data_IF_838273848218
#
_entry.id   IF_838273848218
#
_cell.length_a   1.000
_cell.length_b   1.000
_cell.length_c   1.000
_cell.angle_alpha   90.00
_cell.angle_beta   90.00
_cell.angle_gamma   90.00
#
_symmetry.space_group_name_H-M   'P 1'
#
loop_
_entity.id
_entity.type
_entity.pdbx_description
1 polymer ?
#
# COMPACT_ATOMS: atom_id res chain seq x y z
N UNK A 1 26.37 -2.56 26.63
CA UNK A 1 25.85 -2.12 25.20
C UNK A 1 24.97 -1.38 25.04
N UNK A 2 24.61 -0.13 25.01
CA UNK A 2 23.16 0.63 24.87
C UNK A 2 23.01 -0.16 23.09
N UNK A 3 22.04 -0.77 22.89
CA UNK A 3 21.30 -1.04 21.31
C UNK A 3 20.93 0.42 21.42
N UNK A 4 21.51 1.23 20.27
CA UNK A 4 20.61 2.04 19.35
C UNK A 4 19.40 1.90 18.93
N UNK A 5 18.63 2.70 19.87
CA UNK A 5 17.00 3.32 19.53
C UNK A 5 17.18 3.44 17.70
N UNK A 6 16.99 2.45 17.02
CA UNK A 6 16.72 2.34 15.27
C UNK A 6 15.51 3.31 15.77
N UNK A 7 15.55 4.73 15.39
CA UNK A 7 14.08 5.27 15.06
C UNK A 7 12.94 4.80 14.12
N UNK A 8 12.34 4.23 15.05
CA UNK A 8 10.78 3.75 13.84
C UNK A 8 11.00 4.70 12.63
N UNK A 9 11.24 3.98 11.90
CA UNK A 9 10.93 5.16 10.45
C UNK A 9 9.70 4.44 9.47
N UNK A 10 8.69 5.04 9.69
CA UNK A 10 7.27 5.22 9.09
C UNK A 10 7.80 4.83 7.68
N UNK A 11 7.02 4.14 7.15
CA UNK A 11 6.99 3.98 5.87
C UNK A 11 5.87 4.84 5.08
N UNK A 12 5.83 6.17 4.26
CA UNK A 12 4.75 6.60 4.05
C UNK A 12 4.91 6.48 2.17
N UNK A 13 3.82 6.18 1.81
CA UNK A 13 3.55 5.93 0.24
C UNK A 13 2.78 6.50 -0.37
N UNK A 14 2.55 7.70 -1.00
CA UNK A 14 1.61 8.10 -1.68
C UNK A 14 0.75 7.13 -2.86
N UNK A 15 0.15 7.38 -3.55
CA UNK A 15 -0.44 6.60 -5.01
C UNK A 15 -0.28 7.56 -6.41
N UNK A 16 -0.07 6.69 -7.06
CA UNK A 16 -0.26 7.34 -8.90
C UNK A 16 -1.56 7.17 -9.19
N UNK A 17 -1.60 8.40 -9.98
CA UNK A 17 -2.99 8.07 -10.68
C UNK A 17 -3.03 6.98 -11.73
N UNK A 18 -4.77 6.60 -11.64
CA UNK A 18 -4.85 5.52 -12.54
C UNK A 18 -5.07 6.18 -13.77
N UNK A 19 -4.30 5.05 -15.13
CA UNK A 19 -4.57 5.37 -16.40
C UNK A 19 -6.11 6.12 -16.96
N UNK A 20 -6.83 4.94 -16.35
CA UNK A 20 -8.18 4.64 -17.06
C UNK A 20 -9.05 5.99 -16.43
N UNK A 21 -8.09 7.10 -15.21
CA UNK A 21 -9.13 7.59 -14.79
C UNK A 21 -8.99 9.35 -15.21
N UNK A 22 -7.24 9.34 -16.19
CA UNK A 22 -6.93 10.39 -16.90
C UNK A 22 -6.94 10.64 -18.26
N UNK A 23 -7.30 11.77 -18.91
CA UNK A 23 -7.46 12.00 -20.33
C UNK A 23 -5.60 11.52 -20.73
N UNK A 24 -5.55 10.84 -22.03
CA UNK A 24 -4.32 10.24 -22.91
C UNK A 24 -3.29 10.87 -22.75
N UNK A 25 -3.66 12.01 -23.22
CA UNK A 25 -2.61 13.26 -23.37
C UNK A 25 -2.00 13.84 -22.20
N UNK A 26 -2.79 13.58 -21.21
CA UNK A 26 -2.52 14.22 -19.50
C UNK A 26 -1.51 13.11 -18.78
N UNK A 27 -1.92 11.82 -18.93
CA UNK A 27 -1.66 10.82 -18.16
C UNK A 27 -0.22 11.03 -17.84
N UNK A 28 1.14 10.72 -18.63
CA UNK A 28 2.38 11.29 -18.30
C UNK A 28 3.00 11.99 -17.50
N UNK A 29 2.02 13.05 -18.12
CA UNK A 29 2.62 14.41 -17.33
C UNK A 29 1.96 14.50 -15.43
N UNK A 30 0.96 13.80 -15.14
CA UNK A 30 -0.07 13.41 -14.42
C UNK A 30 0.86 12.80 -13.55
N UNK A 31 2.13 11.42 -14.42
CA UNK A 31 2.51 11.45 -13.04
C UNK A 31 3.49 11.56 -12.33
N UNK A 32 4.57 11.91 -13.75
CA UNK A 32 5.43 12.72 -13.33
C UNK A 32 4.98 14.13 -12.11
N UNK A 33 4.25 15.11 -12.17
CA UNK A 33 3.96 15.95 -11.57
C UNK A 33 3.53 15.08 -9.82
N UNK A 34 2.66 14.01 -9.90
CA UNK A 34 2.05 13.25 -8.35
C UNK A 34 3.19 12.84 -7.91
N UNK A 35 4.23 12.12 -8.90
CA UNK A 35 5.69 11.54 -8.50
C UNK A 35 6.58 12.70 -7.63
N UNK A 36 6.69 14.01 -8.22
CA UNK A 36 7.63 15.23 -7.80
C UNK A 36 6.78 15.68 -6.40
N UNK A 37 5.63 15.52 -6.24
CA UNK A 37 4.88 16.16 -5.33
C UNK A 37 4.80 15.27 -4.06
N UNK A 38 5.08 13.88 -4.24
CA UNK A 38 5.41 12.74 -3.30
C UNK A 38 6.73 12.85 -3.20
N UNK A 39 7.56 13.04 -3.65
CA UNK A 39 8.98 13.25 -2.83
C UNK A 39 9.13 14.29 -2.58
N UNK A 40 8.26 15.19 -2.42
CA UNK A 40 8.64 16.83 -1.62
C UNK A 40 7.67 16.59 -0.59
N UNK A 41 7.01 15.98 -0.48
CA UNK A 41 5.70 15.89 0.56
C UNK A 41 6.71 14.55 1.63
N UNK A 42 8.26 14.22 1.18
CA UNK A 42 8.43 13.19 2.14
C UNK A 42 7.96 12.07 1.87
N UNK A 43 6.96 11.71 1.02
CA UNK A 43 6.96 10.29 0.96
C UNK A 43 8.11 9.34 0.78
N UNK A 44 8.36 8.08 1.53
CA UNK A 44 9.25 7.07 0.96
C UNK A 44 9.29 6.45 -0.07
N UNK A 45 7.38 6.41 -0.53
CA UNK A 45 7.54 5.70 -2.18
C UNK A 45 6.09 5.95 -2.85
N UNK A 46 5.59 5.64 -3.71
CA UNK A 46 4.25 6.00 -4.32
C UNK A 46 3.96 4.75 -5.50
N UNK A 47 2.46 4.43 -4.85
CA UNK A 47 2.08 3.07 -5.24
C UNK A 47 1.46 2.65 -6.64
N UNK A 48 1.86 1.97 -8.00
CA UNK A 48 1.64 1.97 -9.00
C UNK A 48 0.93 0.94 -9.35
N UNK A 49 -0.62 0.79 -9.28
CA UNK A 49 -1.72 0.06 -9.57
C UNK A 49 -1.13 -0.80 -11.02
N UNK A 50 -1.94 -2.26 -10.97
CA UNK A 50 -2.15 -3.38 -11.92
C UNK A 50 -3.54 -3.85 -11.74
N UNK A 51 -4.05 -3.89 -13.25
CA UNK A 51 -5.30 -4.27 -13.04
C UNK A 51 -5.37 -4.29 -14.97
N UNK A 52 -6.49 -5.29 -15.39
CA UNK A 52 -6.21 -5.24 -17.18
C UNK A 52 -6.85 -3.73 -17.34
N UNK A 53 -7.39 -3.01 -16.89
CA UNK A 53 -7.56 -1.74 -17.80
C UNK A 53 -6.61 -0.42 -17.44
N UNK A 54 -5.71 -0.81 -16.79
CA UNK A 54 -4.35 0.34 -16.48
C UNK A 54 -3.16 0.27 -17.54
N UNK A 55 -2.81 1.01 -17.57
CA UNK A 55 -1.43 0.73 -18.45
C UNK A 55 -0.36 -0.03 -17.17
N UNK A 56 0.72 -0.68 -17.76
CA UNK A 56 1.57 -1.49 -17.34
C UNK A 56 2.39 -0.48 -16.49
N UNK A 57 2.48 -1.12 -15.06
CA UNK A 57 2.89 -0.90 -13.57
C UNK A 57 4.74 -0.52 -13.89
N UNK A 58 5.24 -1.29 -14.43
CA UNK A 58 7.14 -1.28 -14.50
C UNK A 58 7.16 -0.23 -15.13
N UNK A 59 6.78 -0.15 -16.56
CA UNK A 59 6.88 1.23 -17.44
C UNK A 59 6.45 2.51 -16.46
N UNK A 60 5.57 2.73 -15.90
CA UNK A 60 5.10 3.79 -14.74
C UNK A 60 5.97 3.87 -14.17
N UNK A 61 6.72 2.60 -13.56
CA UNK A 61 7.75 2.81 -12.09
C UNK A 61 9.12 3.35 -12.79
N UNK A 62 9.72 3.32 -14.34
CA UNK A 62 10.37 3.74 -15.00
C UNK A 62 10.39 5.43 -14.82
N UNK A 63 9.65 5.83 -15.45
CA UNK A 63 8.97 7.39 -15.37
C UNK A 63 8.95 7.92 -14.07
N UNK A 64 8.82 7.33 -12.87
CA UNK A 64 9.12 7.60 -11.52
C UNK A 64 10.22 7.92 -11.77
N UNK A 65 11.11 7.05 -11.92
CA UNK A 65 12.24 6.82 -11.77
C UNK A 65 13.35 7.90 -12.45
N UNK A 66 12.74 8.05 -13.50
CA UNK A 66 13.33 9.23 -14.29
C UNK A 66 13.30 10.65 -13.98
N UNK A 67 12.36 10.88 -13.31
CA UNK A 67 11.76 12.37 -12.65
C UNK A 67 12.05 12.19 -11.06
N UNK A 68 12.22 11.68 -10.93
CA UNK A 68 12.62 11.98 -8.92
C UNK A 68 14.07 11.71 -8.57
N UNK A 69 14.59 11.68 -7.06
CA UNK A 69 15.86 11.35 -7.40
C UNK A 69 15.91 10.63 -5.77
N UNK A 70 14.86 10.18 -4.82
CA UNK A 70 14.66 9.32 -3.32
C UNK A 70 13.39 8.73 -3.58
N UNK A 71 12.68 9.00 -4.34
CA UNK A 71 11.08 8.50 -4.10
C UNK A 71 11.30 6.74 -4.90
N UNK A 72 10.91 5.98 -4.55
CA UNK A 72 10.66 4.62 -4.70
C UNK A 72 9.10 4.39 -5.01
N UNK A 73 9.08 3.56 -6.60
CA UNK A 73 8.49 2.36 -6.71
C UNK A 73 7.76 2.21 -6.12
N UNK A 74 6.51 1.78 -5.79
CA UNK A 74 5.47 0.39 -5.30
C UNK A 74 5.06 0.29 -6.26
N UNK A 75 5.39 -1.72 -7.13
CA UNK A 75 4.92 -1.28 -8.19
C UNK A 75 3.87 -2.55 -7.54
N UNK A 76 2.31 -3.00 -8.01
CA UNK A 76 1.67 -3.57 -7.83
C UNK A 76 1.73 -4.53 -8.45
N UNK A 77 2.17 -5.75 -8.47
CA UNK A 77 2.81 -6.89 -8.87
C UNK A 77 1.58 -8.61 -8.96
N UNK A 78 1.37 -8.86 -10.34
CA UNK A 78 0.42 -10.51 -10.15
C UNK A 78 1.09 -11.38 -10.79
N UNK A 79 1.11 -12.45 -10.12
CA UNK A 79 1.70 -13.75 -10.37
C UNK A 79 1.66 -14.09 -12.27
N UNK A 80 0.25 -13.87 -12.29
CA UNK A 80 -0.21 -14.25 -13.47
C UNK A 80 0.53 -13.44 -14.51
N UNK A 81 0.97 -12.13 -14.79
CA UNK A 81 1.22 -11.18 -15.56
C UNK A 81 2.76 -11.49 -16.20
N UNK A 82 3.58 -11.96 -15.85
CA UNK A 82 4.44 -12.13 -15.79
C UNK A 82 5.50 -12.96 -15.15
N UNK A 83 6.89 -14.06 -15.60
CA UNK A 83 7.64 -15.52 -15.30
C UNK A 83 8.22 -14.61 -14.15
N UNK A 84 8.35 -14.91 -12.89
CA UNK A 84 9.32 -14.53 -11.37
C UNK A 84 11.01 -14.14 -12.31
N UNK A 85 11.20 -14.96 -12.97
CA UNK A 85 12.57 -14.31 -13.56
C UNK A 85 12.70 -12.91 -14.08
N UNK A 86 11.55 -12.81 -15.06
CA UNK A 86 11.14 -11.53 -15.72
C UNK A 86 10.92 -10.28 -14.16
N UNK A 87 10.24 -10.15 -13.62
CA UNK A 87 10.31 -9.42 -12.25
C UNK A 87 11.29 -9.53 -11.68
N UNK A 88 12.45 -10.44 -11.14
CA UNK A 88 13.51 -10.21 -10.86
C UNK A 88 14.86 -9.70 -11.60
N UNK A 89 14.72 -10.15 -12.75
CA UNK A 89 15.57 -9.44 -13.85
C UNK A 89 15.47 -7.65 -14.07
N UNK A 90 13.68 -7.30 -13.94
CA UNK A 90 13.63 -5.88 -13.68
C UNK A 90 13.68 -5.13 -12.56
N UNK A 91 13.59 -5.16 -11.46
CA UNK A 91 14.30 -4.66 -10.12
C UNK A 91 15.97 -4.92 -10.34
N UNK A 92 16.55 -6.19 -10.61
CA UNK A 92 17.76 -6.33 -10.99
C UNK A 92 18.29 -4.44 -11.90
N UNK A 93 17.17 -4.42 -13.06
CA UNK A 93 17.46 -3.31 -14.39
C UNK A 93 17.14 -1.52 -13.83
N UNK A 94 16.32 -1.96 -12.82
CA UNK A 94 15.88 -0.26 -12.27
C UNK A 94 16.99 -0.04 -11.20
N UNK A 95 17.53 -1.27 -10.01
CA UNK A 95 18.88 -0.91 -9.35
C UNK A 95 19.71 -0.76 -10.15
N UNK A 96 20.34 -1.74 -11.14
CA UNK A 96 21.48 -1.38 -12.25
C UNK A 96 21.71 0.09 -13.12
N UNK A 97 20.16 0.66 -13.54
CA UNK A 97 19.68 1.80 -14.00
C UNK A 97 20.18 3.22 -13.11
N UNK A 98 19.44 2.59 -12.17
CA UNK A 98 18.71 4.56 -11.40
C UNK A 98 19.44 4.41 -10.00
N UNK A 99 20.29 3.46 -9.56
CA UNK A 99 21.09 2.96 -8.00
C UNK A 99 20.00 3.37 -7.03
N UNK A 100 18.86 2.62 -7.76
CA UNK A 100 17.52 2.64 -6.28
C UNK A 100 16.73 1.18 -5.94
N UNK A 101 16.31 1.14 -5.02
CA UNK A 101 15.60 -0.19 -4.41
C UNK A 101 14.25 0.39 -5.37
N UNK A 102 13.16 -0.59 -5.73
CA UNK A 102 11.91 -0.45 -5.62
C UNK A 102 11.02 -1.36 -4.52
N UNK A 103 9.65 -1.29 -4.68
CA UNK A 103 9.29 -1.61 -3.70
C UNK A 103 8.07 -2.72 -4.47
N UNK A 104 7.49 -4.08 -3.88
CA UNK A 104 6.61 -4.51 -4.51
C UNK A 104 5.34 -4.49 -3.88
N UNK A 105 4.05 -4.54 -4.08
CA UNK A 105 3.07 -4.42 -3.86
C UNK A 105 2.24 -5.73 -4.49
N UNK A 106 2.77 -6.84 -3.78
CA UNK A 106 2.12 -8.26 -4.40
C UNK A 106 0.43 -8.74 -4.16
N UNK A 107 0.08 -9.10 -4.93
CA UNK A 107 -1.57 -9.30 -4.93
C UNK A 107 -1.89 -10.26 -5.57
N UNK A 108 -2.69 -11.35 -4.94
CA UNK A 108 -3.02 -12.57 -5.23
C UNK A 108 -3.95 -12.77 -6.36
N UNK A 109 -4.71 -11.56 -6.61
CA UNK A 109 -6.31 -11.51 -7.47
C UNK A 109 -7.34 -11.46 -6.52
N UNK A 110 -7.63 -9.63 -6.38
CA UNK A 110 -8.46 -9.34 -6.24
C UNK A 110 -10.00 -9.24 -7.15
N UNK A 111 -9.13 -8.86 -8.29
CA UNK A 111 -10.39 -9.03 -9.28
C UNK A 111 -10.03 -10.37 -10.15
N UNK A 112 -11.06 -11.57 -9.53
CA UNK A 112 -11.31 -12.77 -10.58
C UNK A 112 -11.47 -12.41 -11.28
N UNK A 113 -12.04 -11.61 -12.06
CA UNK A 113 -13.04 -11.48 -13.43
C UNK A 113 -11.67 -11.66 -14.25
N UNK A 114 -10.72 -10.51 -13.98
CA UNK A 114 -9.55 -10.39 -14.31
C UNK A 114 -8.43 -11.50 -14.38
N UNK A 115 -8.33 -12.57 -13.82
CA UNK A 115 -7.47 -13.40 -13.95
C UNK A 115 -8.07 -14.52 -14.78
N UNK A 116 -9.90 -14.72 -14.36
CA UNK A 116 -10.95 -15.53 -15.40
C UNK A 116 -10.58 -15.26 -16.75
N UNK A 117 -10.24 -14.02 -16.80
CA UNK A 117 -10.13 -13.72 -18.59
C UNK A 117 -8.77 -13.98 -18.75
N UNK A 118 -7.91 -13.83 -18.44
CA UNK A 118 -6.19 -14.65 -18.71
C UNK A 118 -6.50 -16.06 -18.63
N UNK A 119 -7.17 -16.98 -17.92
CA UNK A 119 -7.78 -18.25 -18.09
C UNK A 119 -7.23 -18.97 -16.71
N UNK A 120 -7.11 -18.09 -15.92
CA UNK A 120 -6.55 -18.49 -14.52
C UNK A 120 -7.68 -18.81 -14.01
N UNK A 121 -8.03 -20.03 -13.42
CA UNK A 121 -8.87 -20.86 -12.58
C UNK A 121 -8.85 -21.22 -11.00
N UNK A 122 -7.50 -20.28 -10.27
CA UNK A 122 -6.72 -20.94 -9.16
C UNK A 122 -7.62 -20.44 -8.11
N UNK A 123 -8.04 -21.21 -7.58
CA UNK A 123 -8.65 -21.32 -6.00
C UNK A 123 -7.93 -20.07 -5.58
N UNK A 124 -8.69 -19.39 -4.63
CA UNK A 124 -8.54 -17.96 -3.79
C UNK A 124 -7.24 -18.82 -2.83
N UNK A 125 -7.46 -19.16 -1.76
CA UNK A 125 -5.95 -19.44 -0.96
C UNK A 125 -4.83 -20.35 -1.96
N UNK A 126 -4.72 -20.48 -3.14
CA UNK A 126 -4.46 -21.21 -3.76
C UNK A 126 -3.17 -19.93 -4.33
N UNK A 127 -4.21 -19.17 -4.64
CA UNK A 127 -2.65 -18.12 -5.94
C UNK A 127 -2.09 -17.30 -4.28
N UNK A 128 -2.45 -17.76 -3.14
CA UNK A 128 -1.35 -17.45 -2.05
C UNK A 128 -0.24 -18.38 -2.41
N UNK A 129 -0.60 -19.71 -2.08
CA UNK A 129 0.53 -20.63 -2.17
C UNK A 129 1.92 -20.17 -3.27
N UNK A 130 0.76 -20.22 -4.75
CA UNK A 130 1.49 -19.34 -5.77
C UNK A 130 2.36 -17.97 -5.27
N UNK A 131 1.78 -17.22 -4.59
CA UNK A 131 2.49 -16.10 -4.58
C UNK A 131 3.80 -16.30 -4.16
N UNK A 132 3.65 -17.23 -2.74
CA UNK A 132 5.09 -17.72 -1.85
C UNK A 132 6.35 -18.25 -2.95
N UNK A 133 5.80 -19.38 -4.04
CA UNK A 133 7.03 -19.52 -4.93
C UNK A 133 7.17 -18.67 -5.66
N UNK A 134 6.25 -17.63 -6.23
CA UNK A 134 6.99 -16.72 -7.14
C UNK A 134 7.53 -15.70 -6.41
N UNK A 135 7.89 -15.55 -5.01
CA UNK A 135 8.04 -14.99 -4.39
C UNK A 135 9.78 -15.07 -3.89
N UNK A 136 9.76 -16.86 -3.68
CA UNK A 136 10.78 -17.20 -3.55
C UNK A 136 11.64 -17.24 -4.08
N UNK A 137 11.26 -17.31 -5.66
CA UNK A 137 12.29 -17.63 -6.71
C UNK A 137 12.88 -16.21 -6.98
N UNK A 138 11.68 -14.84 -6.63
CA UNK A 138 12.46 -13.89 -6.83
C UNK A 138 13.67 -13.44 -6.14
N UNK A 139 13.33 -13.50 -4.33
CA UNK A 139 14.15 -13.34 -3.51
C UNK A 139 15.51 -14.46 -3.70
N UNK A 140 15.08 -15.67 -4.18
CA UNK A 140 16.52 -16.17 -4.36
C UNK A 140 17.31 -15.54 -5.58
N UNK A 141 16.83 -15.21 -6.90
CA UNK A 141 17.41 -14.87 -7.80
C UNK A 141 17.81 -13.35 -7.24
N UNK A 142 17.62 -12.77 -6.59
CA UNK A 142 17.97 -10.87 -6.18
C UNK A 142 19.12 -11.42 -4.81
N UNK A 143 19.08 -12.21 -4.18
CA UNK A 143 19.86 -12.39 -2.87
C UNK A 143 21.53 -13.24 -3.39
N UNK A 144 21.33 -14.10 -3.98
CA UNK A 144 22.49 -15.34 -4.42
C UNK A 144 23.38 -14.89 -5.89
N UNK A 145 23.98 -15.09 -5.85
CA UNK A 145 25.22 -15.00 -6.75
C UNK A 145 24.81 -16.77 -7.65
N UNK A 146 25.09 -17.35 -7.02
CA UNK A 146 24.73 -18.64 -7.44
C UNK A 146 23.35 -19.43 -7.94
N UNK A 147 23.58 -20.04 -9.22
CA UNK A 147 22.11 -20.47 -9.79
C UNK A 147 20.88 -20.81 -9.17
N UNK A 148 19.64 -20.40 -9.12
CA UNK A 148 18.74 -21.07 -8.35
C UNK A 148 18.09 -22.63 -9.22
N UNK A 149 17.56 -23.29 -8.50
CA UNK A 149 16.80 -24.47 -8.92
C UNK A 149 15.60 -24.61 -7.91
N UNK A 150 14.38 -24.41 -8.04
CA UNK A 150 13.44 -24.88 -7.58
C UNK A 150 12.24 -25.60 -8.03
N UNK A 151 11.73 -26.40 -7.32
CA UNK A 151 10.36 -27.42 -8.06
C UNK A 151 9.20 -27.08 -6.90
N UNK A 152 8.26 -26.57 -7.14
CA UNK A 152 7.26 -25.93 -6.72
C UNK A 152 6.33 -26.72 -7.70
N UNK A 153 5.11 -27.03 -7.18
CA UNK A 153 3.66 -26.73 -7.89
C UNK A 153 3.16 -26.23 -8.92
N UNK A 154 3.31 -24.37 -8.61
CA UNK A 154 3.11 -23.78 -9.77
C UNK A 154 4.25 -23.20 -10.73
N UNK A 155 5.48 -23.08 -9.97
CA UNK A 155 6.53 -22.96 -10.47
C UNK A 155 7.72 -23.63 -10.90
N UNK A 156 8.83 -24.80 -11.92
CA UNK A 156 9.92 -24.88 -11.85
C UNK A 156 10.66 -23.89 -12.85
N UNK A 157 12.25 -24.02 -11.66
CA UNK A 157 13.24 -23.58 -12.69
C UNK A 157 14.23 -23.85 -12.14
N UNK A 158 15.24 -24.18 -13.41
CA UNK A 158 16.86 -25.19 -12.85
C UNK A 158 17.97 -24.75 -13.37
N UNK A 159 18.66 -24.67 -12.80
CA UNK A 159 19.66 -23.76 -13.07
C UNK A 159 20.26 -22.28 -13.32
N UNK A 160 19.10 -21.41 -13.11
CA UNK A 160 19.07 -20.33 -13.70
C UNK A 160 19.96 -19.27 -12.91
N UNK A 161 20.54 -18.51 -13.70
CA UNK A 161 21.66 -17.29 -13.52
C UNK A 161 20.82 -16.19 -13.89
N UNK A 162 20.83 -15.09 -12.94
CA UNK A 162 20.62 -13.70 -13.50
C UNK A 162 21.71 -12.82 -13.07
N UNK A 163 21.92 -11.95 -14.46
CA UNK A 163 22.74 -11.24 -13.95
C UNK A 163 22.17 -9.72 -14.59
N UNK A 164 22.51 -8.73 -14.40
CA UNK A 164 23.63 -8.17 -13.34
C UNK A 164 23.13 -8.23 -12.22
N UNK A 165 24.29 -8.60 -10.64
CA UNK A 165 23.39 -8.92 -9.45
C UNK A 165 22.90 -7.72 -9.17
N UNK A 166 22.09 -7.72 -7.55
CA UNK A 166 21.54 -6.82 -6.92
C UNK A 166 22.48 -6.69 -6.12
N UNK A 167 22.88 -5.30 -5.86
CA UNK A 167 23.49 -5.16 -4.21
C UNK A 167 22.71 -5.28 -3.26
N UNK A 168 22.91 -5.55 -2.20
CA UNK A 168 22.42 -6.14 -0.49
C UNK A 168 21.32 -4.82 -0.37
N UNK A 169 21.77 -3.65 -0.49
CA UNK A 169 21.33 -2.72 0.18
C UNK A 169 20.42 -1.92 -0.81
N UNK A 170 19.92 -2.34 -2.19
CA UNK A 170 19.20 -2.26 -3.03
C UNK A 170 17.70 -3.59 -2.82
N UNK A 171 17.94 -4.41 -1.84
CA UNK A 171 17.13 -5.38 -2.31
C UNK A 171 15.69 -5.03 -2.03
N UNK A 172 14.65 -5.05 -2.64
CA UNK A 172 12.91 -4.29 -2.90
C UNK A 172 13.13 -4.33 -1.44
N UNK A 173 11.74 -3.76 -1.07
CA UNK A 173 10.61 -4.10 0.28
C UNK A 173 9.51 -5.02 -0.51
N UNK A 174 9.23 -5.62 0.47
CA UNK A 174 8.04 -6.81 0.25
C UNK A 174 6.61 -6.69 0.87
N UNK A 175 5.44 -5.80 0.29
CA UNK A 175 4.52 -5.43 0.98
C UNK A 175 3.43 -6.80 0.38
N UNK A 176 2.42 -7.04 0.71
CA UNK A 176 1.35 -8.71 0.20
C UNK A 176 -0.08 -7.13 0.90
N UNK A 177 -0.49 -7.43 -0.19
CA UNK A 177 -2.20 -6.79 0.06
C UNK A 177 -3.21 -7.69 0.24
N UNK A 178 -3.52 -7.86 1.48
CA UNK A 178 -4.58 -9.10 0.80
C UNK A 178 -5.22 -9.53 3.14
N UNK A 179 -6.18 -9.50 3.29
CA UNK A 179 -6.41 -9.66 5.13
C UNK A 179 -7.03 -11.02 5.18
N UNK A 180 -7.18 -11.76 4.05
CA UNK A 180 -7.31 -13.02 4.25
C UNK A 180 -6.32 -13.85 4.81
N UNK A 181 -6.82 -14.84 5.68
CA UNK A 181 -6.19 -15.80 6.75
C UNK A 181 -4.65 -16.43 5.74
N UNK A 182 -4.96 -16.97 4.72
CA UNK A 182 -4.11 -17.22 3.23
C UNK A 182 -2.65 -16.32 3.08
N UNK A 183 -3.67 -14.82 3.30
CA UNK A 183 -2.58 -13.86 2.90
C UNK A 183 -1.99 -13.25 3.87
N UNK A 184 -2.01 -13.41 5.18
CA UNK A 184 -1.77 -13.09 6.17
C UNK A 184 -0.38 -14.01 5.97
N UNK A 185 -0.78 -15.70 6.06
CA UNK A 185 -0.47 -16.71 6.03
C UNK A 185 0.75 -16.48 5.37
N UNK A 186 1.10 -15.97 3.67
CA UNK A 186 1.80 -15.39 2.48
C UNK A 186 2.92 -14.31 3.12
N UNK A 187 1.94 -13.53 3.82
CA UNK A 187 3.05 -12.36 4.25
C UNK A 187 4.44 -13.02 5.77
N UNK A 188 3.25 -13.96 6.53
CA UNK A 188 4.21 -14.29 7.69
C UNK A 188 5.64 -14.89 6.22
N UNK A 189 4.60 -16.26 5.32
CA UNK A 189 6.23 -16.87 5.12
C UNK A 189 7.24 -16.60 4.17
N UNK A 190 6.91 -14.99 3.60
CA UNK A 190 7.42 -14.13 3.10
C UNK A 190 8.20 -13.43 3.51
N UNK A 191 8.02 -12.96 4.73
CA UNK A 191 8.70 -11.80 5.54
C UNK A 191 8.60 -10.54 5.16
N UNK A 192 7.31 -10.32 4.94
CA UNK A 192 6.30 -9.33 3.76
C UNK A 192 5.65 -8.23 4.72
N UNK A 193 5.89 -7.28 4.79
CA UNK A 193 4.83 -6.12 5.02
C UNK A 193 3.04 -6.14 4.92
N UNK A 194 2.55 -6.86 5.51
CA UNK A 194 0.90 -6.88 5.55
C UNK A 194 0.36 -5.56 5.33
N UNK A 195 -0.53 -5.53 4.23
CA UNK A 195 -1.23 -4.01 3.75
C UNK A 195 -2.55 -4.27 4.12
N UNK A 196 -2.89 -4.18 5.03
CA UNK A 196 -4.58 -4.43 5.83
C UNK A 196 -5.42 -2.74 5.01
N UNK A 197 -6.70 -2.94 4.98
CA UNK A 197 -7.76 -1.40 5.19
C UNK A 197 -7.80 -1.33 6.51
N UNK A 198 -7.45 -0.39 7.16
CA UNK A 198 -7.96 0.04 8.50
C UNK A 198 -9.34 -0.05 9.27
N UNK A 199 -9.49 -1.15 10.30
CA UNK A 199 -11.02 -0.79 11.09
C UNK A 199 -10.54 0.68 11.75
N UNK A 200 -11.56 1.27 12.14
CA UNK A 200 -11.85 2.22 13.57
C UNK A 200 -10.46 1.74 14.47
N UNK A 201 -9.15 2.54 14.82
CA UNK A 201 -8.06 2.25 15.76
C UNK A 201 -8.35 1.51 17.12
N UNK A 202 -9.80 1.88 17.92
CA UNK A 202 -10.40 1.45 19.05
C UNK A 202 -10.27 -0.48 18.97
N UNK A 203 -10.65 -1.19 17.70
CA UNK A 203 -10.74 -2.39 17.88
C UNK A 203 -9.38 -2.95 17.74
N UNK A 204 -8.58 -2.91 17.14
CA UNK A 204 -7.20 -2.92 17.42
C UNK A 204 -7.01 -3.26 18.86
N UNK A 205 -6.99 -2.09 19.50
CA UNK A 205 -6.68 -1.33 21.10
C UNK A 205 -7.23 -2.76 22.16
N UNK A 206 -8.92 -3.24 21.08
CA UNK A 206 -9.79 -4.05 22.26
C UNK A 206 -9.01 -5.60 21.66
N UNK A 207 -8.44 -5.55 20.88
CA UNK A 207 -8.22 -6.77 20.07
C UNK A 207 -7.09 -6.46 19.45
N UNK A 208 -5.87 -6.79 20.22
CA UNK A 208 -4.53 -6.92 19.45
C UNK A 208 -4.13 -8.04 18.70
N UNK A 209 -3.95 -7.39 17.36
CA UNK A 209 -3.33 -7.94 16.48
C UNK A 209 -1.89 -9.02 16.91
N UNK A 210 -1.60 -9.85 17.11
CA UNK A 210 -0.08 -10.52 17.60
C UNK A 210 0.02 -11.82 16.61
N UNK A 211 0.03 -11.22 15.60
CA UNK A 211 0.55 -12.22 14.46
C UNK A 211 1.96 -11.87 14.09
N UNK A 212 2.70 -10.93 14.81
CA UNK A 212 4.51 -10.65 14.77
C UNK A 212 4.66 -10.40 13.26
N UNK A 213 3.55 -9.87 12.58
CA UNK A 213 3.82 -9.52 11.25
C UNK A 213 4.27 -8.08 11.24
N UNK A 214 5.46 -7.64 10.16
CA UNK A 214 5.18 -5.77 10.26
C UNK A 214 4.08 -5.95 9.14
N UNK A 215 3.52 -4.58 9.19
CA UNK A 215 2.12 -4.26 9.41
C UNK A 215 1.72 -2.60 8.65
N UNK A 216 0.42 -2.71 7.41
CA UNK A 216 0.19 -1.45 7.24
C UNK A 216 -0.78 -1.06 6.33
N UNK A 217 -1.54 0.11 6.71
CA UNK A 217 -2.86 0.48 6.45
C UNK A 217 -2.71 1.53 5.17
N UNK A 218 -3.67 1.14 4.52
CA UNK A 218 -4.33 1.76 3.39
C UNK A 218 -5.53 3.14 3.74
N UNK A 219 -5.17 4.11 3.79
CA UNK A 219 -6.15 5.18 4.11
C UNK A 219 -6.19 6.45 3.45
N UNK A 220 -7.32 6.74 3.35
CA UNK A 220 -7.26 8.49 2.21
C UNK A 220 -7.21 9.38 4.06
N UNK A 221 -6.62 10.99 3.37
CA UNK A 221 -6.75 11.41 5.22
C UNK A 221 -7.18 13.08 4.58
N UNK A 222 -7.79 13.31 4.52
CA UNK A 222 -8.83 15.23 4.66
C UNK A 222 -8.02 15.55 6.19
N UNK A 223 -7.27 16.36 6.02
CA UNK A 223 -7.19 17.68 7.25
C UNK A 223 -6.81 18.99 6.86
N UNK A 224 -7.24 19.66 7.92
CA UNK A 224 -7.21 20.70 7.80
C UNK A 224 -6.78 21.47 9.30
N UNK A 225 -6.06 22.83 9.28
CA UNK A 225 -6.51 23.72 10.86
C UNK A 225 -7.47 23.40 11.50
N UNK A 226 -8.45 24.15 10.92
CA UNK A 226 -9.76 23.48 11.42
C UNK A 226 -10.71 22.76 10.90
N UNK A 227 -11.43 22.21 11.93
CA UNK A 227 -12.39 20.66 11.99
C UNK A 227 -13.31 20.45 10.94
N UNK A 228 -13.90 22.02 10.93
CA UNK A 228 -15.41 21.99 10.12
C UNK A 228 -14.61 22.06 8.91
N UNK A 229 -14.14 22.69 8.45
CA UNK A 229 -12.76 23.16 6.89
C UNK A 229 -12.64 21.62 6.56
N UNK A 230 -11.87 20.58 7.30
CA UNK A 230 -11.71 19.48 6.81
C UNK A 230 -12.82 19.04 6.70
N UNK A 231 -14.20 18.52 7.53
CA UNK A 231 -15.18 18.13 6.81
C UNK A 231 -16.03 18.58 5.70
N UNK A 232 -16.30 20.15 5.82
CA UNK A 232 -16.52 20.75 4.45
C UNK A 232 -15.82 20.18 2.82
N UNK A 233 -14.29 20.23 3.37
CA UNK A 233 -13.93 19.79 2.00
C UNK A 233 -14.13 18.13 2.15
N UNK A 234 -14.20 17.07 2.82
CA UNK A 234 -14.93 15.80 2.96
C UNK A 234 -15.82 16.03 2.17
N UNK A 235 -17.29 16.35 2.44
CA UNK A 235 -18.40 16.23 1.78
C UNK A 235 -18.52 16.79 0.24
N UNK A 236 -18.03 18.03 0.22
CA UNK A 236 -17.72 18.61 -0.84
C UNK A 236 -17.09 17.38 -1.98
N UNK A 237 -15.65 16.68 -1.53
CA UNK A 237 -15.00 15.89 -2.04
C UNK A 237 -16.27 14.59 -2.61
N UNK A 238 -16.56 14.03 -1.90
CA UNK A 238 -17.49 12.76 -1.59
C UNK A 238 -18.61 12.86 -1.42
N UNK A 239 -19.71 13.40 -2.54
CA UNK A 239 -20.91 14.47 -1.90
C UNK A 239 -21.77 12.82 -1.65
N UNK A 240 -22.78 13.09 -0.88
CA UNK A 240 -24.22 11.61 -0.80
C UNK A 240 -24.50 11.19 -1.90
N UNK A 241 -24.06 10.33 -2.43
CA UNK A 241 -24.61 9.13 -3.58
C UNK A 241 -24.97 8.28 -3.68
N UNK A 242 -26.81 8.14 -3.41
CA UNK A 242 -27.78 7.29 -3.42
C UNK A 242 -28.07 6.08 -4.23
N UNK A 243 -27.08 6.82 -5.22
CA UNK A 243 -26.98 5.35 -6.50
C UNK A 243 -25.46 4.60 -6.33
N UNK A 244 -24.21 5.42 -6.26
CA UNK A 244 -23.17 4.68 -5.54
C UNK A 244 -23.58 3.88 -4.50
N UNK A 245 -24.34 3.92 -3.83
CA UNK A 245 -24.81 2.84 -2.19
C UNK A 245 -24.72 2.14 -2.52
N UNK A 246 -26.07 1.60 -4.15
CA UNK A 246 -26.92 0.59 -4.75
C UNK A 246 -25.89 -0.18 -5.44
N UNK A 247 -25.12 0.46 -5.98
CA UNK A 247 -23.64 0.33 -6.89
C UNK A 247 -22.84 -1.03 -5.74
N UNK A 248 -22.54 -0.37 -4.94
CA UNK A 248 -21.60 -1.05 -4.16
C UNK A 248 -22.45 -2.29 -3.30
N UNK A 249 -23.31 -2.26 -2.80
CA UNK A 249 -24.37 -3.58 -2.71
C UNK A 249 -24.59 -4.44 -3.54
N UNK A 250 -24.42 -4.00 -5.32
CA UNK A 250 -24.26 -5.36 -5.80
C UNK A 250 -23.04 -5.44 -6.81
N UNK A 251 -21.81 -4.79 -6.44
CA UNK A 251 -20.29 -5.46 -6.35
C UNK A 251 -20.06 -6.35 -5.33
N UNK A 252 -20.99 -5.79 -3.65
CA UNK A 252 -20.82 -6.84 -3.03
C UNK A 252 -20.84 -8.53 -2.74
N UNK A 253 -21.96 -8.90 -3.82
CA UNK A 253 -22.32 -10.01 -4.44
C UNK A 253 -21.42 -10.63 -5.50
N UNK A 254 -20.75 -9.89 -5.67
CA UNK A 254 -19.63 -10.69 -7.09
C UNK A 254 -17.88 -10.60 -6.24
N UNK A 255 -18.12 -9.73 -5.47
CA UNK A 255 -16.86 -9.82 -5.17
C UNK A 255 -16.13 -10.99 -3.68
N UNK A 256 -14.78 -11.37 -4.21
CA UNK A 256 -14.55 -12.66 -3.27
C UNK A 256 -13.15 -11.88 -2.62
N UNK A 257 -13.56 -11.06 -2.29
CA UNK A 257 -12.19 -9.96 -1.40
C UNK A 257 -12.69 -9.63 0.13
N UNK A 258 -12.42 -10.84 1.33
CA UNK A 258 -12.38 -10.51 2.35
C UNK A 258 -12.56 -9.21 3.06
N UNK A 259 -11.55 -8.50 2.43
CA UNK A 259 -11.82 -6.85 3.26
C UNK A 259 -12.78 -5.85 2.53
N UNK A 260 -13.47 -6.17 1.55
CA UNK A 260 -14.65 -5.80 1.08
C UNK A 260 -15.91 -6.00 1.88
N UNK A 261 -16.10 -7.27 1.98
CA UNK A 261 -16.92 -7.69 2.94
C UNK A 261 -16.73 -7.24 4.49
N UNK A 262 -15.40 -7.25 5.31
CA UNK A 262 -15.28 -6.57 6.64
C UNK A 262 -15.63 -5.40 6.88
N UNK A 263 -15.12 -4.41 5.80
CA UNK A 263 -15.46 -2.94 5.81
C UNK A 263 -16.97 -2.88 5.49
N UNK A 264 -17.68 -3.67 4.93
CA UNK A 264 -18.95 -3.13 4.93
C UNK A 264 -19.78 -3.66 5.95
N UNK A 265 -19.36 -4.69 6.71
CA UNK A 265 -19.83 -4.85 8.06
C UNK A 265 -19.98 -3.76 9.55
N UNK A 266 -18.61 -3.21 9.09
CA UNK A 266 -18.37 -1.90 10.07
C UNK A 266 -19.15 -0.59 9.65
N UNK A 267 -19.86 -0.56 8.27
CA UNK A 267 -21.01 0.60 7.99
C UNK A 267 -22.45 0.99 8.53
N UNK A 268 -22.75 0.11 9.32
CA UNK A 268 -24.17 0.01 10.81
C UNK A 268 -23.98 1.24 11.21
N UNK A 269 -22.82 1.85 11.55
CA UNK A 269 -22.82 2.16 13.07
C UNK A 269 -22.49 4.38 12.37
N UNK A 270 -23.65 4.99 12.83
CA UNK A 270 -23.45 6.19 12.01
C UNK A 270 -21.91 6.89 12.67
N UNK A 271 -20.93 7.34 11.56
CA UNK A 271 -19.83 8.07 11.33
C UNK A 271 -20.24 9.42 11.63
N UNK A 272 -19.94 10.00 12.62
CA UNK A 272 -20.93 11.51 12.34
C UNK A 272 -19.22 12.27 12.91
N UNK A 273 -19.26 13.49 12.81
CA UNK A 273 -18.24 14.41 13.17
C UNK A 273 -17.31 14.16 14.58
N UNK A 274 -17.73 13.63 15.20
CA UNK A 274 -17.20 12.89 16.39
C UNK A 274 -15.86 11.97 16.46
N UNK A 275 -15.96 11.15 14.68
CA UNK A 275 -14.58 10.43 14.71
C UNK A 275 -14.07 10.47 13.82
N UNK A 276 -12.92 10.70 13.47
CA UNK A 276 -11.97 11.00 12.74
C UNK A 276 -12.04 10.01 11.62
N UNK A 277 -12.38 8.80 11.72
CA UNK A 277 -12.85 7.39 10.88
C UNK A 277 -13.90 7.50 10.12
N UNK A 278 -13.69 7.50 8.89
CA UNK A 278 -14.58 8.02 7.69
C UNK A 278 -15.10 6.77 6.57
N UNK A 279 -16.03 5.67 6.85
CA UNK A 279 -16.33 5.15 5.48
C UNK A 279 -17.26 5.54 4.40
N UNK A 280 -17.76 6.29 4.41
CA UNK A 280 -18.88 7.29 3.24
C UNK A 280 -18.30 7.19 2.32
N UNK A 281 -16.97 7.52 1.92
CA UNK A 281 -16.40 7.61 0.12
C UNK A 281 -16.29 5.44 -0.10
N UNK A 282 -16.09 4.87 0.81
CA UNK A 282 -15.88 3.16 0.16
C UNK A 282 -17.41 2.89 0.24
N UNK A 283 -18.49 3.48 1.31
CA UNK A 283 -19.62 2.92 0.99
C UNK A 283 -20.43 3.58 -0.46
N UNK A 284 -19.73 4.58 -0.68
CA UNK A 284 -20.29 5.11 -2.07
C UNK A 284 -19.66 4.47 -3.37
N UNK A 285 -18.72 3.79 -2.84
CA UNK A 285 -17.85 3.20 -4.02
C UNK A 285 -16.82 4.12 -4.79
N UNK A 286 -16.81 5.28 -4.12
CA UNK A 286 -16.30 6.42 -4.94
C UNK A 286 -14.57 6.28 -4.43
N UNK A 287 -14.16 5.18 -3.44
CA UNK A 287 -13.00 5.11 -3.05
C UNK A 287 -12.89 3.54 -2.70
N UNK A 288 -11.36 3.13 -1.86
CA UNK A 288 -11.17 1.34 -2.21
C UNK A 288 -10.91 1.60 -0.53
N UNK A 289 -10.77 2.78 0.31
CA UNK A 289 -10.37 2.49 1.62
C UNK A 289 -11.03 3.40 2.82
N UNK A 290 -10.86 3.72 3.96
CA UNK A 290 -11.48 4.65 4.70
C UNK A 290 -10.37 5.85 4.85
N UNK A 291 -10.94 6.53 5.20
CA UNK A 291 -10.66 8.32 5.34
C UNK A 291 -10.41 8.65 6.57
N UNK A 292 -9.34 9.07 7.07
CA UNK A 292 -9.28 9.89 8.33
C UNK A 292 -9.33 11.44 8.03
N UNK A 293 -10.45 12.36 8.72
CA UNK A 293 -10.93 13.57 8.55
C UNK A 293 -11.10 14.33 9.64
N UNK A 294 -10.67 15.11 9.91
CA UNK A 294 -10.30 16.17 10.88
C UNK A 294 -9.55 17.42 10.95
N UNK A 295 -9.03 17.99 11.98
CA UNK A 295 -8.20 18.92 12.40
C UNK A 295 -6.73 18.43 12.09
N UNK A 296 -5.31 18.92 12.01
CA UNK A 296 -4.47 18.19 11.88
C UNK A 296 -4.02 17.41 12.96
N UNK A 297 -3.92 18.06 14.56
CA UNK A 297 -3.96 17.48 15.58
C UNK A 297 -4.84 16.15 15.82
N UNK A 298 -6.10 16.22 15.49
CA UNK A 298 -6.85 15.45 15.31
C UNK A 298 -6.42 14.15 14.51
N UNK A 299 -5.97 14.11 13.41
CA UNK A 299 -5.86 13.21 12.38
C UNK A 299 -4.71 12.62 13.08
N UNK A 300 -3.70 13.71 13.63
CA UNK A 300 -2.04 13.15 13.78
C UNK A 300 -2.56 12.20 15.23
N UNK A 301 -3.28 12.46 16.11
CA UNK A 301 -3.41 11.89 17.06
C UNK A 301 -4.40 10.40 16.87
N UNK A 302 -5.07 10.01 15.95
CA UNK A 302 -5.59 9.06 15.77
C UNK A 302 -4.27 8.13 14.22
N UNK A 303 -3.39 8.91 13.92
CA UNK A 303 -2.25 8.11 13.05
C UNK A 303 -1.24 7.54 14.19
N UNK A 304 -1.10 8.71 15.30
CA UNK A 304 -0.74 7.27 16.68
C UNK A 304 -0.67 6.64 17.24
N UNK A 305 -2.21 6.42 17.02
CA UNK A 305 -2.66 5.45 17.57
C UNK A 305 -2.91 3.87 16.58
N UNK A 306 -2.83 4.17 15.08
CA UNK A 306 -2.67 3.04 14.54
C UNK A 306 -1.14 2.75 14.67
N UNK A 307 0.05 3.88 14.66
CA UNK A 307 1.21 3.45 15.29
C UNK A 307 1.43 2.46 16.09
N UNK A 308 1.10 3.00 17.39
CA UNK A 308 1.06 2.40 18.71
C UNK A 308 0.59 0.96 18.46
N UNK A 309 -0.04 0.36 17.62
CA UNK A 309 -0.80 -0.75 17.75
C UNK A 309 -0.24 -1.78 16.64
N UNK A 310 1.11 -0.70 15.75
CA UNK A 310 2.01 -1.58 15.43
C UNK A 310 1.97 -1.40 13.86
N UNK A 311 1.56 -0.49 13.07
CA UNK A 311 1.25 -0.24 11.92
C UNK A 311 2.35 0.91 11.59
N UNK A 312 2.97 0.49 10.99
CA UNK A 312 4.42 1.01 10.54
C UNK A 312 4.27 1.93 8.95
N UNK A 313 3.49 1.16 7.96
CA UNK A 313 3.45 1.67 7.01
C UNK A 313 2.50 2.34 6.36
N UNK A 314 2.03 3.46 5.57
CA UNK A 314 0.72 3.54 5.38
C UNK A 314 0.69 3.83 3.79
N UNK A 315 0.03 3.31 3.38
CA UNK A 315 -0.78 3.40 1.59
C UNK A 315 -1.22 4.56 1.83
N UNK A 316 -1.40 5.93 0.95
CA UNK A 316 -2.19 7.17 0.97
C UNK A 316 -2.95 6.64 -0.46
N UNK A 317 -4.36 7.05 -0.27
CA UNK A 317 -4.85 6.73 -1.51
C UNK A 317 -4.56 8.03 -2.28
N UNK A 318 -5.22 8.41 -3.43
CA UNK A 318 -4.85 9.10 -4.84
C UNK A 318 -4.86 10.51 -4.48
N UNK A 319 -3.42 11.73 -4.01
CA UNK A 319 -3.66 12.70 -3.82
C UNK A 319 -4.27 13.50 -5.13
N UNK A 320 -5.66 14.36 -5.00
CA UNK A 320 -6.14 15.25 -5.90
C UNK A 320 -5.30 16.31 -6.32
N UNK A 321 -4.55 17.02 -5.62
CA UNK A 321 -3.72 17.90 -5.52
C UNK A 321 -2.29 17.76 -4.77
N UNK A 322 -1.18 18.46 -5.18
CA UNK A 322 -0.04 19.26 -4.09
C UNK A 322 -0.11 19.69 -2.61
N UNK A 323 -1.43 20.22 -2.65
CA UNK A 323 -1.75 20.85 -1.56
C UNK A 323 -2.27 19.95 -0.74
N UNK A 324 -2.75 19.24 -0.98
CA UNK A 324 -3.31 17.69 -0.18
C UNK A 324 -2.43 17.07 0.79
N UNK A 325 -1.02 16.68 -0.42
CA UNK A 325 -0.52 16.41 0.02
C UNK A 325 0.37 16.90 1.46
N UNK A 326 0.45 18.27 0.71
CA UNK A 326 1.28 19.12 2.15
C UNK A 326 0.18 19.33 3.35
N UNK A 327 -0.69 19.23 3.01
CA UNK A 327 -1.72 18.86 4.41
C UNK A 327 -1.64 17.68 4.95
N UNK A 328 -1.67 16.60 4.48
CA UNK A 328 -0.95 15.26 5.09
C UNK A 328 0.17 15.11 5.42
N UNK A 329 1.41 15.48 5.00
CA UNK A 329 2.68 15.27 5.36
C UNK A 329 2.74 16.53 6.92
N UNK A 330 1.90 17.38 6.47
CA UNK A 330 1.80 18.07 8.57
C UNK A 330 0.86 17.37 9.69
N UNK A 331 0.15 16.62 8.91
CA UNK A 331 -0.42 15.41 10.02
C UNK A 331 0.69 14.58 10.19
N UNK A 332 1.43 13.80 9.49
CA UNK A 332 2.49 12.86 9.51
C UNK A 332 3.64 13.59 10.77
N UNK A 333 4.19 14.47 9.81
CA UNK A 333 5.23 15.30 10.86
C UNK A 333 4.73 15.31 12.51
N UNK A 334 3.45 16.03 12.58
CA UNK A 334 2.76 16.05 14.02
C UNK A 334 3.07 14.97 14.89
N UNK A 335 2.56 13.44 14.18
CA UNK A 335 2.34 12.43 14.69
C UNK A 335 3.68 11.81 15.04
N UNK A 336 4.53 11.74 14.05
CA UNK A 336 6.05 11.90 14.42
C UNK A 336 6.64 12.47 15.51
N UNK A 337 6.71 13.78 15.58
CA UNK A 337 7.31 14.89 16.84
C UNK A 337 6.71 14.34 18.32
N UNK A 338 5.46 13.99 18.12
CA UNK A 338 5.23 13.70 19.62
C UNK A 338 5.30 12.31 19.76
N UNK A 339 5.32 11.34 18.74
CA UNK A 339 6.08 10.00 19.12
C UNK A 339 7.51 9.74 19.82
N UNK A 340 8.04 10.54 18.84
CA UNK A 340 9.92 10.89 19.44
C UNK A 340 9.93 11.89 21.18
N UNK A 341 9.27 12.78 21.32
CA UNK A 341 8.47 13.41 22.37
C UNK A 341 8.71 12.51 23.49
N UNK A 342 7.53 11.58 23.40
CA UNK A 342 7.20 10.72 24.17
C UNK A 342 8.10 9.37 25.05
N UNK A 343 9.47 9.08 23.66
CA UNK A 343 10.18 8.43 23.58
C UNK A 343 11.41 8.69 24.63
N UNK A 344 11.66 9.79 24.23
CA UNK A 344 12.65 10.85 25.05
C UNK A 344 12.02 11.21 26.69
N UNK A 345 10.77 11.39 26.80
CA UNK A 345 10.65 11.56 28.12
C UNK A 345 10.62 9.89 28.75
N UNK A 346 10.26 8.98 28.53
CA UNK A 346 10.17 7.76 28.86
C UNK A 346 11.64 7.30 28.99
N UNK A 347 12.84 7.40 28.24
CA UNK A 347 14.15 7.65 28.79
C UNK A 347 14.79 8.30 29.75
N UNK A 348 13.93 9.46 30.30
CA UNK A 348 14.19 10.34 31.06
C UNK A 348 13.81 9.66 32.22
N UNK A 349 12.97 9.16 32.69
CA UNK A 349 12.15 8.47 33.87
C UNK A 349 12.64 7.26 34.26
N UNK A 350 13.78 6.85 33.51
CA UNK A 350 14.65 5.47 33.98
C UNK A 350 15.83 5.46 34.02
#
# INVERSE_FOLDING_TARGET
MMGELEAMQLEIFSTCPQSSQVEQGRYLQNVIEVAQWSEAAGCTGILVYTDNSLVDAWLVAQVILENTKTLCPLVALQPVYMHPYTAAKMISTYAHLYGRRIYLNLVAGGFKNDLTSLGDQTPHDQRYERLIEYTTIIKQLLSRNSPVTYQGKFYRVDNVKMTPPLPAELFPGILISGSSEAGLAAAKALDATAIKYPKPVSEYEQQPETDGLNSGVRVGVIARADEAEAWEVAHARFPSDRKGQLTHQLAMKVSDSVWHRQLSELGEKPVGEENPYWLIPFQNYKTFCPYLVGSYERVAAEIRRYINVGHQTFILDIPPDQAELTHINQVFQLAQKEITHGQALAAMAH
#
